data_IF_523652056825
#
_entry.id   IF_523652056825
#
_cell.length_a   1.000
_cell.length_b   1.000
_cell.length_c   1.000
_cell.angle_alpha   90.00
_cell.angle_beta   90.00
_cell.angle_gamma   90.00
#
_symmetry.space_group_name_H-M   'P 1'
#
loop_
_entity.id
_entity.type
_entity.pdbx_description
1 polymer ?
#
# COMPACT_ATOMS: atom_id res chain seq x y z
N UNK A 1 -53.55 2.90 -16.80
CA UNK A 1 -54.72 2.06 -17.17
C UNK A 1 -53.89 0.74 -15.83
N UNK A 2 -55.23 0.43 -15.23
CA UNK A 2 -54.57 -1.24 -14.38
C UNK A 2 -54.96 -2.26 -14.89
N UNK A 3 -53.80 -3.60 -15.25
CA UNK A 3 -53.90 -4.46 -15.86
C UNK A 3 -54.75 -5.29 -15.03
N UNK A 4 -56.19 -6.36 -15.15
CA UNK A 4 -55.99 -6.94 -14.57
C UNK A 4 -56.04 -8.43 -14.63
N UNK A 5 -55.59 -9.60 -13.73
CA UNK A 5 -55.61 -10.90 -14.41
C UNK A 5 -56.59 -11.68 -13.28
N UNK A 6 -57.06 -12.59 -13.87
CA UNK A 6 -57.89 -13.82 -13.41
C UNK A 6 -57.15 -14.69 -12.44
N UNK A 7 -57.60 -14.77 -11.46
CA UNK A 7 -56.67 -15.92 -10.61
C UNK A 7 -57.32 -16.74 -9.59
N UNK A 8 -57.84 -18.14 -9.82
CA UNK A 8 -58.95 -18.72 -9.12
C UNK A 8 -60.32 -18.27 -8.95
N UNK A 9 -60.42 -17.38 -10.37
CA UNK A 9 -62.02 -17.16 -10.56
C UNK A 9 -62.36 -15.79 -10.10
N UNK A 10 -61.16 -15.07 -9.52
CA UNK A 10 -61.14 -13.50 -8.86
C UNK A 10 -60.57 -12.84 -9.89
N UNK A 11 -61.29 -11.52 -10.49
CA UNK A 11 -60.15 -10.95 -10.80
C UNK A 11 -59.07 -9.54 -9.88
N UNK A 12 -57.75 -9.90 -9.73
CA UNK A 12 -56.75 -9.30 -8.95
C UNK A 12 -56.43 -8.47 -9.88
N UNK A 13 -56.12 -6.95 -9.30
CA UNK A 13 -55.40 -5.90 -10.16
C UNK A 13 -54.01 -6.43 -10.08
N UNK A 14 -53.18 -5.71 -11.02
CA UNK A 14 -51.98 -5.77 -11.41
C UNK A 14 -50.55 -5.45 -10.21
N UNK A 15 -51.31 -4.53 -9.74
CA UNK A 15 -50.72 -3.78 -8.58
C UNK A 15 -50.84 -4.73 -7.06
N UNK A 16 -51.87 -5.44 -7.07
CA UNK A 16 -51.99 -6.09 -6.10
C UNK A 16 -51.10 -7.46 -6.07
N UNK A 17 -50.67 -7.95 -7.07
CA UNK A 17 -50.03 -8.73 -7.63
C UNK A 17 -48.58 -8.64 -7.14
N UNK A 18 -47.98 -7.58 -7.73
CA UNK A 18 -46.83 -6.82 -7.51
C UNK A 18 -46.45 -6.42 -6.05
N UNK A 19 -47.69 -5.99 -5.45
CA UNK A 19 -47.16 -5.75 -3.72
C UNK A 19 -47.07 -7.08 -3.03
N UNK A 20 -47.46 -8.59 -3.53
CA UNK A 20 -47.40 -9.62 -2.90
C UNK A 20 -46.23 -9.89 -3.24
N UNK A 21 -45.80 -10.09 -4.38
CA UNK A 21 -44.30 -10.36 -4.76
C UNK A 21 -43.19 -9.42 -4.01
N UNK A 22 -43.37 -8.32 -3.86
CA UNK A 22 -42.38 -7.46 -3.35
C UNK A 22 -42.27 -7.97 -1.67
N UNK A 23 -43.28 -7.90 -1.13
CA UNK A 23 -43.70 -8.37 0.33
C UNK A 23 -43.08 -9.94 0.58
N UNK A 24 -43.10 -10.85 -0.04
CA UNK A 24 -42.97 -12.11 -0.36
C UNK A 24 -40.75 -11.88 -0.34
N UNK A 25 -40.72 -11.27 -0.91
CA UNK A 25 -39.41 -11.09 -1.34
C UNK A 25 -38.14 -10.38 -0.51
N UNK A 26 -38.96 -9.08 0.30
CA UNK A 26 -38.54 -8.49 1.56
C UNK A 26 -38.65 -9.67 2.06
N UNK A 27 -40.23 -10.33 2.93
CA UNK A 27 -40.32 -10.72 4.01
C UNK A 27 -39.36 -12.10 4.07
N UNK A 28 -38.87 -12.74 2.68
CA UNK A 28 -38.12 -13.99 2.69
C UNK A 28 -36.35 -13.33 3.08
N UNK A 29 -36.21 -12.14 2.62
CA UNK A 29 -34.58 -12.02 2.75
C UNK A 29 -34.36 -11.38 3.51
N UNK A 30 -35.20 -10.45 4.50
CA UNK A 30 -35.41 -10.51 6.10
C UNK A 30 -35.48 -11.35 7.32
N UNK A 31 -36.27 -12.61 6.77
CA UNK A 31 -36.15 -13.96 7.88
C UNK A 31 -35.15 -14.75 7.40
N UNK A 32 -34.51 -14.38 6.50
CA UNK A 32 -33.25 -15.41 5.83
C UNK A 32 -32.10 -14.56 6.45
N UNK A 33 -32.27 -13.24 6.92
CA UNK A 33 -30.53 -12.65 7.28
C UNK A 33 -31.37 -11.88 8.57
N UNK A 34 -32.27 -12.07 9.26
CA UNK A 34 -32.09 -12.15 10.88
C UNK A 34 -31.80 -12.86 11.76
N UNK A 35 -30.54 -12.64 11.51
CA UNK A 35 -29.67 -13.17 13.10
C UNK A 35 -30.18 -12.97 14.33
N UNK A 36 -30.47 -14.30 15.19
CA UNK A 36 -30.46 -13.67 16.17
C UNK A 36 -29.82 -13.31 16.89
N UNK A 37 -30.24 -12.49 18.13
CA UNK A 37 -29.32 -11.31 18.70
C UNK A 37 -28.38 -12.33 19.17
N UNK A 38 -26.85 -12.18 19.19
CA UNK A 38 -26.01 -12.04 19.91
C UNK A 38 -25.86 -11.65 20.98
N UNK A 39 -25.73 -12.68 21.81
CA UNK A 39 -25.28 -11.83 23.33
C UNK A 39 -24.20 -10.66 22.93
N UNK A 40 -24.24 -9.83 24.00
CA UNK A 40 -22.83 -8.73 23.68
C UNK A 40 -21.70 -9.48 23.68
N UNK A 41 -20.93 -9.17 22.79
CA UNK A 41 -19.88 -9.70 22.67
C UNK A 41 -18.64 -9.36 23.95
N UNK A 42 -18.36 -10.23 25.04
CA UNK A 42 -17.67 -10.12 25.56
C UNK A 42 -16.15 -9.48 24.45
N UNK A 43 -15.09 -8.57 25.43
CA UNK A 43 -13.91 -8.22 24.51
C UNK A 43 -13.50 -10.15 24.02
N UNK A 44 -13.02 -9.88 22.90
CA UNK A 44 -12.43 -11.07 21.97
C UNK A 44 -11.37 -11.28 23.21
N UNK A 45 -11.42 -13.13 23.05
CA UNK A 45 -10.58 -13.77 24.22
C UNK A 45 -9.58 -13.54 23.45
N UNK A 46 -8.18 -13.30 24.29
CA UNK A 46 -6.65 -12.55 24.40
C UNK A 46 -5.95 -13.96 24.17
N UNK A 47 -6.02 -14.20 23.18
CA UNK A 47 -5.08 -15.54 23.03
C UNK A 47 -3.21 -14.86 22.90
N UNK A 48 -2.85 -14.31 23.84
CA UNK A 48 -1.42 -14.39 23.73
C UNK A 48 -0.67 -15.61 23.90
N UNK A 49 0.25 -15.72 23.09
CA UNK A 49 1.26 -16.98 23.23
C UNK A 49 1.90 -16.75 24.47
N UNK A 50 2.46 -16.01 24.76
CA UNK A 50 3.55 -15.59 25.59
C UNK A 50 2.96 -14.09 26.70
N UNK A 51 3.26 -14.55 28.08
CA UNK A 51 3.13 -13.17 28.97
C UNK A 51 3.40 -11.44 28.31
N UNK A 52 4.64 -11.68 27.38
CA UNK A 52 4.78 -10.35 27.27
C UNK A 52 4.33 -9.90 26.01
N UNK A 53 3.13 -10.31 25.45
CA UNK A 53 2.22 -10.22 24.22
C UNK A 53 1.10 -9.53 25.05
N UNK A 54 0.44 -10.33 26.17
CA UNK A 54 -0.49 -10.12 27.17
C UNK A 54 -0.25 -8.94 27.87
N UNK A 55 1.09 -8.40 28.12
CA UNK A 55 1.99 -6.78 28.72
C UNK A 55 1.73 -5.69 27.53
N UNK A 56 1.85 -5.94 26.31
CA UNK A 56 1.85 -5.11 25.19
C UNK A 56 0.30 -4.93 24.82
N UNK A 57 -0.45 -6.07 24.89
CA UNK A 57 -2.11 -6.25 24.57
C UNK A 57 -2.40 -4.90 25.77
N UNK A 58 -2.30 -4.89 26.97
CA UNK A 58 -2.86 -4.47 28.02
C UNK A 58 -2.09 -3.00 28.20
N UNK A 59 -0.65 -2.79 27.64
CA UNK A 59 -0.67 -1.92 27.41
C UNK A 59 -1.22 -0.69 26.44
N UNK A 60 -1.32 -1.32 25.22
CA UNK A 60 -2.15 -1.09 24.13
C UNK A 60 -3.77 -0.21 24.57
N UNK A 61 -4.08 -1.29 25.17
CA UNK A 61 -5.63 -1.08 25.22
C UNK A 61 -5.94 -0.37 26.62
N UNK A 62 -4.59 -0.12 27.40
CA UNK A 62 -4.93 1.14 28.26
C UNK A 62 -5.00 2.85 27.69
N UNK A 63 -4.28 2.73 26.75
CA UNK A 63 -4.66 3.85 25.70
C UNK A 63 -6.07 4.25 25.20
N UNK A 64 -6.72 2.81 25.11
CA UNK A 64 -7.63 2.92 24.62
C UNK A 64 -9.38 2.96 25.00
N UNK A 65 -8.95 2.66 26.92
CA UNK A 65 -9.68 2.92 28.08
C UNK A 65 -10.27 3.77 28.64
N UNK A 66 -9.38 5.45 28.49
CA UNK A 66 -9.30 6.22 28.78
C UNK A 66 -11.16 6.49 28.75
N UNK A 67 -11.55 6.58 29.98
CA UNK A 67 -13.24 6.55 30.31
C UNK A 67 -13.66 8.73 30.21
N UNK A 68 -14.53 8.67 29.19
CA UNK A 68 -15.15 9.65 28.76
C UNK A 68 -15.89 10.06 29.51
N UNK A 69 -16.60 10.02 30.17
CA UNK A 69 -16.42 10.82 31.79
C UNK A 69 -16.19 10.58 32.88
N UNK A 70 -14.48 10.87 32.72
CA UNK A 70 -13.96 11.59 33.63
C UNK A 70 -13.86 12.80 33.23
N UNK A 71 -14.29 13.44 34.65
CA UNK A 71 -14.72 15.08 33.89
C UNK A 71 -12.89 15.64 34.50
N UNK A 72 -12.41 15.90 33.05
CA UNK A 72 -10.85 16.59 33.03
C UNK A 72 -11.05 17.92 33.46
N UNK A 73 -10.22 18.11 34.64
CA UNK A 73 -9.89 19.66 35.55
C UNK A 73 -9.64 20.40 33.94
N UNK A 74 -10.70 21.70 34.09
CA UNK A 74 -11.13 22.33 33.21
C UNK A 74 -9.85 23.43 32.64
N UNK A 75 -8.56 22.66 32.35
CA UNK A 75 -7.55 24.06 32.03
C UNK A 75 -6.49 23.02 31.42
N UNK A 76 -7.19 22.03 30.41
CA UNK A 76 -6.42 21.34 28.97
C UNK A 76 -5.98 22.56 28.55
N UNK A 77 -4.69 23.24 28.80
CA UNK A 77 -4.01 23.96 27.85
C UNK A 77 -3.47 23.89 26.88
N UNK A 78 -4.72 23.75 25.89
CA UNK A 78 -4.31 23.38 24.20
C UNK A 78 -2.84 23.65 23.70
N UNK A 79 -1.78 23.07 24.15
CA UNK A 79 -0.59 23.33 23.77
C UNK A 79 -0.18 23.31 22.19
N UNK A 80 -0.51 24.57 21.56
CA UNK A 80 -0.35 24.74 19.98
C UNK A 80 0.76 24.25 19.73
N UNK A 81 0.88 22.87 18.84
CA UNK A 81 1.81 22.12 18.63
C UNK A 81 2.99 23.28 17.27
N UNK A 82 4.20 23.14 17.75
CA UNK A 82 5.51 24.02 17.14
C UNK A 82 5.43 22.64 16.01
N UNK A 83 6.00 23.16 15.19
CA UNK A 83 6.50 22.56 13.89
C UNK A 83 7.92 21.90 14.57
N UNK A 84 8.66 20.45 14.22
CA UNK A 84 9.95 19.93 13.97
C UNK A 84 11.16 21.50 13.51
N UNK A 85 12.27 21.48 14.62
CA UNK A 85 13.15 22.49 13.93
C UNK A 85 13.78 22.55 12.86
N UNK A 86 13.58 20.97 12.65
CA UNK A 86 13.87 21.52 10.88
C UNK A 86 13.03 20.66 10.02
N UNK A 87 12.81 21.15 8.97
CA UNK A 87 12.05 20.46 7.95
C UNK A 87 12.41 18.98 7.19
N UNK A 88 12.92 17.93 8.17
CA UNK A 88 13.01 16.85 7.93
C UNK A 88 12.12 15.92 7.31
N UNK A 89 12.16 15.16 6.51
CA UNK A 89 10.68 14.40 6.49
C UNK A 89 11.37 13.08 5.81
N UNK A 90 10.86 11.94 6.53
CA UNK A 90 11.59 10.26 6.45
C UNK A 90 10.35 9.54 5.56
N UNK A 91 10.57 8.96 5.15
CA UNK A 91 9.84 7.81 4.46
C UNK A 91 10.84 6.27 4.44
N UNK A 92 9.97 5.20 4.83
CA UNK A 92 10.61 3.89 4.57
C UNK A 92 9.30 3.43 3.61
N UNK A 93 9.97 1.93 2.94
CA UNK A 93 8.64 1.09 2.44
C UNK A 93 9.79 -0.14 2.82
N UNK A 94 9.01 -1.32 2.47
CA UNK A 94 9.17 -2.70 2.72
C UNK A 94 8.82 -3.66 1.34
N UNK A 95 8.87 -4.47 0.89
CA UNK A 95 8.60 -4.99 -0.47
C UNK A 95 9.02 -6.49 -0.50
N UNK A 96 8.22 -7.07 -1.05
CA UNK A 96 8.50 -8.84 -0.41
C UNK A 96 8.89 -9.41 -2.10
N UNK A 97 9.84 -10.10 -2.23
CA UNK A 97 10.19 -10.60 -3.11
C UNK A 97 9.31 -11.73 -4.29
N UNK A 98 8.71 -12.54 -3.73
CA UNK A 98 7.87 -13.19 -4.29
C UNK A 98 6.78 -12.68 -4.73
N UNK A 99 6.07 -11.25 -4.36
CA UNK A 99 4.76 -10.53 -5.06
C UNK A 99 5.96 -10.11 -6.34
N UNK A 100 6.70 -9.15 -6.41
CA UNK A 100 7.63 -8.68 -7.16
C UNK A 100 8.06 -10.22 -8.58
N UNK A 101 8.49 -11.22 -8.03
CA UNK A 101 8.96 -12.17 -8.74
C UNK A 101 7.28 -12.68 -9.69
N UNK A 102 6.20 -12.50 -9.00
CA UNK A 102 4.76 -13.06 -9.60
C UNK A 102 4.49 -12.07 -10.78
N UNK A 103 5.02 -10.63 -10.89
CA UNK A 103 4.35 -9.74 -11.50
C UNK A 103 5.77 -9.88 -12.77
N UNK A 104 6.55 -9.92 -12.18
CA UNK A 104 7.57 -10.30 -13.27
C UNK A 104 7.79 -10.95 -14.82
N UNK A 105 7.01 -12.81 -14.07
CA UNK A 105 6.59 -13.65 -15.08
C UNK A 105 5.46 -14.00 -15.88
N UNK A 106 4.68 -12.22 -15.69
CA UNK A 106 3.68 -11.83 -16.80
C UNK A 106 4.40 -11.21 -17.80
N UNK A 107 4.38 -11.72 -19.05
CA UNK A 107 4.66 -11.26 -19.83
C UNK A 107 4.62 -9.57 -20.63
N UNK A 108 3.08 -9.60 -20.66
CA UNK A 108 3.00 -7.63 -20.53
C UNK A 108 3.15 -6.69 -19.03
N UNK A 109 3.10 -7.79 -18.37
CA UNK A 109 3.22 -7.01 -16.72
C UNK A 109 4.78 -6.35 -16.48
N UNK A 110 5.50 -6.94 -16.56
CA UNK A 110 6.97 -6.36 -16.69
C UNK A 110 7.32 -5.33 -17.37
N UNK A 111 6.97 -5.25 -18.72
CA UNK A 111 6.77 -4.00 -19.41
C UNK A 111 6.14 -3.04 -19.05
N UNK A 112 4.95 -3.55 -18.57
CA UNK A 112 4.14 -2.15 -18.21
C UNK A 112 4.16 -1.25 -17.08
N UNK A 113 5.04 -2.59 -15.99
CA UNK A 113 5.37 -2.48 -14.12
C UNK A 113 6.63 -1.28 -14.80
N UNK A 114 8.03 -1.51 -15.44
CA UNK A 114 9.03 -1.04 -15.74
C UNK A 114 8.84 0.50 -16.45
N UNK A 115 7.96 0.51 -17.73
CA UNK A 115 7.15 1.94 -18.18
C UNK A 115 6.53 2.64 -16.93
N UNK A 116 6.05 2.22 -15.85
CA UNK A 116 4.89 3.11 -15.21
C UNK A 116 6.07 3.22 -13.79
N UNK A 117 6.96 2.96 -13.24
CA UNK A 117 7.45 2.96 -11.59
C UNK A 117 8.50 3.66 -12.54
N UNK A 118 9.65 3.22 -13.54
CA UNK A 118 11.24 3.53 -14.26
C UNK A 118 10.76 4.93 -14.61
N UNK A 119 11.90 5.67 -14.03
CA UNK A 119 12.53 7.07 -14.94
C UNK A 119 13.33 6.32 -16.66
N UNK A 120 13.08 7.37 -17.37
CA UNK A 120 13.93 6.61 -18.64
C UNK A 120 15.45 6.24 -18.41
N UNK A 121 16.13 6.92 -17.57
CA UNK A 121 17.30 6.77 -16.91
C UNK A 121 17.50 5.07 -16.42
N UNK A 122 16.71 4.90 -15.71
CA UNK A 122 16.56 3.79 -14.78
C UNK A 122 15.92 2.46 -15.99
N UNK A 123 15.12 2.82 -16.86
CA UNK A 123 14.48 2.10 -17.85
C UNK A 123 16.19 1.32 -18.58
N UNK A 124 16.86 2.64 -18.87
CA UNK A 124 18.17 2.34 -20.04
C UNK A 124 19.02 1.61 -18.84
N UNK A 125 19.36 1.78 -17.63
CA UNK A 125 19.96 1.10 -16.67
C UNK A 125 19.68 -0.12 -17.02
N UNK A 126 17.88 -0.22 -16.59
CA UNK A 126 17.49 -1.90 -16.63
C UNK A 126 17.74 -2.72 -17.76
N UNK A 127 17.26 -2.29 -19.14
CA UNK A 127 18.05 -2.66 -20.57
C UNK A 127 19.36 -3.39 -20.65
N UNK A 128 20.40 -2.38 -20.30
CA UNK A 128 21.12 -2.42 -20.20
C UNK A 128 21.63 -3.47 -19.11
N UNK A 129 21.25 -3.76 -18.06
CA UNK A 129 21.74 -4.41 -17.22
C UNK A 129 21.21 -6.16 -17.00
N UNK A 130 19.66 -6.25 -17.46
CA UNK A 130 19.34 -7.29 -18.12
C UNK A 130 18.70 -8.29 -19.19
N UNK A 131 19.67 -7.23 -20.34
CA UNK A 131 19.59 -7.30 -21.89
C UNK A 131 18.54 -9.03 -22.19
N UNK A 132 17.19 -8.81 -22.58
CA UNK A 132 16.45 -9.58 -22.80
C UNK A 132 17.17 -10.21 -24.15
N UNK A 133 18.28 -10.96 -24.62
CA UNK A 133 18.89 -11.29 -25.61
C UNK A 133 18.01 -11.37 -26.92
N UNK A 134 18.33 -9.72 -27.58
CA UNK A 134 18.70 -10.21 -29.25
C UNK A 134 20.12 -10.08 -29.64
N UNK A 135 20.44 -10.78 -30.19
CA UNK A 135 21.88 -11.02 -30.42
C UNK A 135 22.91 -11.13 -29.56
N UNK A 136 24.40 -11.87 -29.34
CA UNK A 136 25.11 -13.14 -29.71
C UNK A 136 26.23 -13.37 -28.87
N UNK A 137 26.59 -14.14 -28.90
CA UNK A 137 28.05 -14.79 -28.61
C UNK A 137 29.16 -14.12 -28.17
N UNK A 138 29.61 -14.08 -26.73
CA UNK A 138 30.65 -14.01 -26.45
C UNK A 138 30.88 -15.09 -25.45
N UNK A 139 32.29 -16.00 -25.48
CA UNK A 139 31.90 -17.06 -24.29
C UNK A 139 32.84 -16.74 -23.23
N UNK A 140 32.93 -15.38 -22.60
CA UNK A 140 33.05 -14.67 -21.04
C UNK A 140 32.04 -14.04 -20.84
N UNK A 141 30.86 -14.49 -20.71
CA UNK A 141 29.79 -13.82 -20.32
C UNK A 141 29.43 -14.51 -18.69
N UNK A 142 29.24 -12.72 -17.83
CA UNK A 142 28.60 -12.94 -16.37
C UNK A 142 27.21 -13.66 -16.87
N UNK A 143 27.36 -15.04 -15.41
CA UNK A 143 25.75 -15.61 -15.67
C UNK A 143 24.40 -14.43 -15.69
N UNK A 144 23.65 -14.92 -16.61
CA UNK A 144 22.08 -14.37 -16.97
C UNK A 144 22.04 -14.18 -15.47
N UNK A 145 21.39 -13.23 -15.31
CA UNK A 145 20.60 -12.29 -13.69
C UNK A 145 19.77 -13.03 -13.74
N UNK A 146 19.46 -13.65 -12.62
CA UNK A 146 18.26 -14.72 -12.39
C UNK A 146 17.36 -13.85 -12.30
N UNK A 147 15.89 -14.60 -12.67
CA UNK A 147 14.83 -13.89 -12.30
C UNK A 147 14.94 -13.58 -10.56
N UNK A 148 15.58 -13.76 -9.99
CA UNK A 148 15.51 -13.44 -8.80
C UNK A 148 16.27 -12.17 -8.25
N UNK A 149 17.65 -11.74 -9.27
CA UNK A 149 18.26 -10.89 -9.20
C UNK A 149 17.37 -9.64 -10.09
N UNK A 150 16.74 -9.64 -10.96
CA UNK A 150 16.04 -8.59 -11.74
C UNK A 150 14.56 -8.54 -10.63
N UNK A 151 13.94 -9.14 -9.98
CA UNK A 151 13.28 -8.98 -8.96
C UNK A 151 13.72 -8.37 -7.69
N UNK A 152 15.14 -8.38 -7.21
CA UNK A 152 15.60 -7.76 -6.45
C UNK A 152 16.07 -6.43 -6.72
N UNK A 153 16.48 -6.50 -7.97
CA UNK A 153 17.20 -4.94 -8.19
C UNK A 153 15.81 -4.10 -8.74
N UNK A 154 14.24 -4.92 -9.26
CA UNK A 154 13.05 -3.61 -9.36
C UNK A 154 12.62 -3.44 -7.77
N UNK A 155 12.63 -4.22 -6.78
CA UNK A 155 12.16 -4.04 -5.87
C UNK A 155 12.78 -3.20 -5.11
N UNK A 156 14.29 -3.19 -4.99
CA UNK A 156 14.60 -1.87 -4.26
C UNK A 156 14.22 -0.40 -5.19
N UNK A 157 14.22 -0.48 -6.55
CA UNK A 157 13.60 1.00 -7.04
C UNK A 157 12.73 0.81 -6.53
N UNK A 158 11.59 -0.23 -6.37
CA UNK A 158 9.77 0.22 -5.85
C UNK A 158 10.36 0.52 -4.34
N UNK A 159 10.79 -0.60 -3.92
CA UNK A 159 10.98 0.78 -2.15
C UNK A 159 11.51 1.35 -1.99
N UNK A 160 12.73 2.13 -2.90
CA UNK A 160 12.95 3.32 -3.03
C UNK A 160 12.44 4.46 -3.10
N UNK A 161 11.22 4.71 -4.21
CA UNK A 161 10.23 5.20 -4.75
C UNK A 161 9.22 5.93 -3.89
N UNK A 162 8.65 4.37 -3.23
CA UNK A 162 7.66 4.38 -2.47
C UNK A 162 8.13 5.15 -1.19
N UNK A 163 9.26 4.90 -0.55
CA UNK A 163 9.98 5.41 0.55
C UNK A 163 10.48 7.02 0.24
N UNK A 164 10.70 7.48 -1.03
CA UNK A 164 10.71 8.90 -1.47
C UNK A 164 9.67 9.80 -1.41
N UNK A 165 8.76 8.97 -2.25
CA UNK A 165 7.05 10.01 -1.57
C UNK A 165 6.45 9.85 -0.78
N UNK A 166 6.94 9.24 0.25
CA UNK A 166 6.54 9.12 1.66
C UNK A 166 7.28 10.24 3.04
N UNK A 167 8.79 10.65 2.06
CA UNK A 167 9.50 11.76 2.27
C UNK A 167 9.35 12.56 2.02
N UNK A 168 8.28 12.78 0.77
CA UNK A 168 7.88 14.06 0.11
C UNK A 168 7.79 15.32 0.72
N UNK A 169 8.08 16.79 0.76
CA UNK A 169 7.79 17.79 1.72
C UNK A 169 6.08 17.90 1.76
N UNK A 170 5.41 17.91 0.42
CA UNK A 170 4.24 17.52 0.15
C UNK A 170 3.04 16.13 -0.42
N UNK A 171 3.70 15.12 0.59
CA UNK A 171 3.06 14.07 0.90
C UNK A 171 3.63 12.98 -0.46
N UNK A 172 3.07 11.79 -0.20
CA UNK A 172 3.35 10.76 -1.49
C UNK A 172 2.55 10.89 -2.43
N UNK A 173 1.25 12.10 -2.51
CA UNK A 173 0.53 11.89 -4.00
C UNK A 173 1.15 12.80 -4.82
N UNK A 174 1.76 13.89 -4.01
CA UNK A 174 2.29 14.82 -5.05
C UNK A 174 3.27 14.54 -5.95
N UNK A 175 4.18 13.47 -5.68
CA UNK A 175 5.36 13.23 -6.74
C UNK A 175 4.38 11.70 -7.76
N UNK A 176 4.77 11.80 -8.87
CA UNK A 176 4.68 10.44 -9.18
C UNK A 176 6.19 9.80 -9.32
N UNK A 177 5.81 8.50 -10.22
CA UNK A 177 6.49 7.67 -10.05
C UNK A 177 8.15 7.79 -10.96
N UNK A 178 7.70 8.65 -11.97
CA UNK A 178 8.99 9.28 -12.95
C UNK A 178 9.25 10.68 -12.53
N UNK A 179 9.00 11.24 -11.47
CA UNK A 179 9.54 12.77 -11.07
C UNK A 179 10.58 12.30 -9.68
N UNK A 180 10.34 10.71 -9.17
CA UNK A 180 12.41 10.45 -8.72
C UNK A 180 12.98 9.37 -9.20
N UNK A 181 14.18 9.96 -8.95
CA UNK A 181 14.63 9.00 -9.88
C UNK A 181 16.22 8.33 -9.06
N UNK A 182 16.09 7.10 -9.06
CA UNK A 182 17.15 6.49 -7.96
C UNK A 182 18.62 6.42 -8.62
N UNK A 183 19.75 7.17 -8.24
CA UNK A 183 20.82 6.73 -9.03
C UNK A 183 22.02 6.43 -8.33
N UNK A 184 23.20 6.14 -8.53
CA UNK A 184 24.33 6.57 -7.60
C UNK A 184 25.15 8.12 -7.58
N UNK A 185 25.68 8.00 -6.39
CA UNK A 185 26.50 9.46 -5.97
C UNK A 185 27.29 9.39 -6.95
N UNK A 186 27.33 10.17 -7.64
CA UNK A 186 28.84 10.70 -8.27
C UNK A 186 30.35 10.58 -7.38
N UNK A 187 29.64 11.80 -6.13
CA UNK A 187 30.47 12.36 -5.42
C UNK A 187 30.77 10.82 -4.44
N UNK A 188 29.64 10.14 -3.80
CA UNK A 188 30.02 9.52 -2.27
C UNK A 188 30.39 8.00 -2.82
N UNK A 189 31.21 7.47 -3.40
CA UNK A 189 31.92 6.26 -4.02
C UNK A 189 30.84 5.06 -3.91
N UNK A 190 29.82 4.99 -4.92
CA UNK A 190 28.84 4.20 -4.94
C UNK A 190 27.54 3.95 -3.99
N UNK A 191 27.30 5.21 -3.69
CA UNK A 191 26.64 5.16 -2.58
C UNK A 191 24.76 5.30 -3.45
N UNK A 192 23.95 4.82 -2.98
CA UNK A 192 22.63 5.23 -3.34
C UNK A 192 22.10 6.29 -3.21
N UNK A 193 21.97 7.31 -3.80
CA UNK A 193 20.77 8.73 -3.70
C UNK A 193 19.41 8.68 -4.74
N UNK A 194 18.89 9.60 -3.88
CA UNK A 194 17.20 9.83 -4.50
C UNK A 194 16.94 11.42 -4.95
N UNK A 195 16.87 11.48 -6.02
CA UNK A 195 16.78 12.67 -6.94
C UNK A 195 15.17 13.08 -7.10
N UNK A 196 15.03 13.77 -6.90
CA UNK A 196 13.18 14.26 -6.73
C UNK A 196 13.34 15.50 -8.13
N UNK A 197 12.74 15.19 -9.42
CA UNK A 197 12.91 15.80 -10.43
C UNK A 197 11.83 16.82 -10.43
N UNK A 198 10.97 17.12 -9.07
CA UNK A 198 9.87 18.19 -9.19
C UNK A 198 10.38 19.63 -9.16
N UNK A 199 9.80 20.60 -10.08
CA UNK A 199 10.38 21.78 -10.48
C UNK A 199 11.41 21.91 -11.09
N UNK A 200 11.73 23.30 -11.24
CA UNK A 200 13.30 23.52 -12.03
C UNK A 200 14.34 23.36 -11.20
N UNK A 201 14.55 23.00 -10.17
CA UNK A 201 15.63 22.67 -9.40
C UNK A 201 15.58 20.86 -9.05
N UNK A 202 16.81 20.22 -8.93
CA UNK A 202 16.72 18.63 -8.79
C UNK A 202 16.81 19.03 -7.33
N UNK A 203 16.25 18.10 -6.26
CA UNK A 203 16.63 17.99 -5.04
C UNK A 203 17.54 16.68 -4.92
N UNK A 204 18.25 16.60 -3.37
CA UNK A 204 18.58 15.49 -3.98
C UNK A 204 18.29 14.80 -2.66
N UNK A 205 17.63 13.49 -1.58
CA UNK A 205 17.47 13.05 -0.51
C UNK A 205 18.21 11.84 -0.35
N UNK A 206 18.95 11.63 0.53
CA UNK A 206 19.65 10.39 1.17
C UNK A 206 18.99 8.74 1.51
N UNK A 207 19.62 8.27 0.70
CA UNK A 207 18.70 7.00 0.48
C UNK A 207 19.51 5.71 0.82
N UNK A 208 18.68 4.72 1.92
CA UNK A 208 19.56 3.58 1.80
C UNK A 208 19.21 2.16 1.61
N UNK A 209 18.83 1.22 1.09
CA UNK A 209 18.39 0.09 0.50
C UNK A 209 18.89 -1.35 1.15
N UNK A 210 18.74 -2.40 1.86
CA UNK A 210 19.03 -3.33 2.32
C UNK A 210 17.77 -4.37 1.75
N UNK A 211 18.40 -5.48 1.69
CA UNK A 211 17.44 -6.41 1.93
C UNK A 211 18.11 -8.00 2.49
N UNK A 212 16.95 -8.97 2.77
CA UNK A 212 17.46 -9.80 3.51
C UNK A 212 16.54 -11.14 3.18
N UNK A 213 16.97 -11.97 2.84
CA UNK A 213 16.11 -13.11 2.76
C UNK A 213 14.90 -12.72 1.41
N UNK A 214 13.37 -13.15 1.88
CA UNK A 214 12.64 -12.47 0.31
C UNK A 214 12.10 -11.41 0.87
N UNK A 215 13.01 -10.13 1.09
CA UNK A 215 12.74 -8.70 1.80
C UNK A 215 13.48 -7.54 1.03
N UNK A 216 12.91 -6.90 0.37
CA UNK A 216 13.87 -5.58 0.01
C UNK A 216 13.10 -4.41 1.15
N UNK A 217 14.42 -3.69 2.00
CA UNK A 217 13.47 -2.29 2.32
C UNK A 217 14.39 -1.11 2.04
N UNK A 218 13.78 -0.22 1.53
CA UNK A 218 14.48 1.41 1.52
C UNK A 218 14.15 2.59 2.51
N UNK A 219 14.95 3.46 2.87
CA UNK A 219 14.41 4.36 3.52
C UNK A 219 15.46 5.36 3.08
N UNK A 220 14.63 6.65 3.00
CA UNK A 220 14.57 8.02 2.66
C UNK A 220 14.59 8.66 3.24
N UNK A 221 15.79 9.89 3.38
CA UNK A 221 15.94 10.80 4.24
C UNK A 221 15.61 12.28 3.65
N UNK A 222 14.86 13.41 3.71
CA UNK A 222 14.88 14.47 2.77
C UNK A 222 14.55 15.52 3.49
N UNK A 223 15.26 16.75 2.74
CA UNK A 223 15.05 17.95 3.25
C UNK A 223 13.33 18.52 2.79
N UNK A 224 12.80 19.37 3.89
CA UNK A 224 11.51 19.85 3.04
C UNK A 224 11.37 21.17 2.60
#
# INVERSE_FOLDING_TARGET
>A
MVVYYQLAGKQVGSHVLAMGVLGSLFGGVYLATRGGSQPKQAAPPIQASSKDEETFIQYSSSFTSADPSSQLPSTVTTMKPLPFPLALNIGTDIVHLPRITRLIHRRDYLTRFTRRILNDHEQHDFHTRFALPAAMHSPNQRPLPSSTDMARWLAGRFAAKEAARKAAPNGAASLGWKDVMVRVSETDSGRPEVVYLDGEMARIGKLSISHDGDYVVATVLAAG
#
